data_IF_334781584553
#
_entry.id   IF_334781584553
#
_cell.length_a   1.000
_cell.length_b   1.000
_cell.length_c   1.000
_cell.angle_alpha   90.00
_cell.angle_beta   90.00
_cell.angle_gamma   90.00
#
_symmetry.space_group_name_H-M   'P 1'
#
loop_
_entity.id
_entity.type
_entity.pdbx_description
1 polymer ?
#
# COMPACT_ATOMS: atom_id res chain seq x y z
N UNK A 1 -0.89 -16.49 29.44
CA UNK A 1 -1.95 -15.42 29.74
C UNK A 1 -1.92 -14.58 28.01
N UNK A 2 -2.86 -15.02 27.55
CA UNK A 2 -2.87 -14.38 25.71
C UNK A 2 -3.21 -12.88 26.48
N UNK A 3 -2.78 -11.93 25.58
CA UNK A 3 -3.16 -10.85 25.50
C UNK A 3 -4.41 -10.37 24.86
N UNK A 4 -5.04 -9.32 25.37
CA UNK A 4 -6.49 -9.59 24.60
C UNK A 4 -5.99 -8.40 23.30
N UNK A 5 -6.87 -8.17 22.71
CA UNK A 5 -6.70 -7.51 21.09
C UNK A 5 -6.57 -5.89 21.50
N UNK A 6 -7.04 -5.59 22.40
CA UNK A 6 -7.69 -4.12 22.56
C UNK A 6 -5.60 -3.57 23.72
N UNK A 7 -5.52 -4.72 24.29
CA UNK A 7 -4.44 -4.47 25.43
C UNK A 7 -3.34 -4.62 24.06
N UNK A 8 -2.95 -5.04 23.23
CA UNK A 8 -2.00 -5.71 22.30
C UNK A 8 -2.08 -4.31 21.30
N UNK A 9 -3.21 -3.42 21.01
CA UNK A 9 -3.68 -2.19 20.57
C UNK A 9 -3.10 -1.07 21.08
N UNK A 10 -3.44 -1.07 22.44
CA UNK A 10 -2.72 -0.22 23.00
C UNK A 10 -1.52 0.10 23.21
N UNK A 11 -0.52 -0.97 23.77
CA UNK A 11 0.88 -1.22 24.01
C UNK A 11 1.52 -0.95 22.66
N UNK A 12 1.01 -1.36 21.57
CA UNK A 12 1.70 -1.21 20.50
C UNK A 12 1.67 0.49 19.70
N UNK A 13 0.77 0.85 19.90
CA UNK A 13 0.14 2.74 19.70
C UNK A 13 1.70 3.24 20.97
N UNK A 14 1.77 2.85 22.03
CA UNK A 14 2.81 3.11 22.54
C UNK A 14 4.02 3.20 21.80
N UNK A 15 4.74 1.96 21.72
CA UNK A 15 5.75 1.38 20.92
C UNK A 15 5.92 2.05 19.96
N UNK A 16 5.27 2.44 18.90
CA UNK A 16 5.51 3.29 17.34
C UNK A 16 5.28 5.07 17.58
N UNK A 17 5.18 5.61 18.75
CA UNK A 17 4.69 6.55 19.11
C UNK A 17 5.47 7.56 18.53
N UNK A 18 6.52 7.50 17.93
CA UNK A 18 7.49 8.14 17.76
C UNK A 18 7.57 8.54 15.71
N UNK A 19 6.76 7.40 15.32
CA UNK A 19 6.89 7.61 14.00
C UNK A 19 5.17 7.43 13.37
N UNK A 20 4.38 7.43 13.96
CA UNK A 20 3.04 7.65 13.98
C UNK A 20 2.33 8.81 13.82
N UNK A 21 1.59 8.61 12.47
CA UNK A 21 1.06 10.05 11.26
C UNK A 21 -0.68 9.87 12.28
N UNK A 22 -1.27 10.78 11.56
CA UNK A 22 -2.67 11.23 11.82
C UNK A 22 -3.24 9.93 10.57
N UNK A 23 -2.61 9.30 10.01
CA UNK A 23 -2.98 8.31 8.86
C UNK A 23 -3.11 6.73 9.56
N UNK A 24 -2.58 6.79 10.35
CA UNK A 24 -2.09 5.41 11.36
C UNK A 24 -3.50 5.16 12.48
N UNK A 25 -4.85 4.95 11.63
CA UNK A 25 -5.94 4.96 12.17
C UNK A 25 -5.82 3.22 12.98
N UNK A 26 -6.49 2.55 13.81
CA UNK A 26 -6.52 1.57 14.75
C UNK A 26 -7.14 0.54 14.16
N UNK A 27 -7.44 0.55 12.71
CA UNK A 27 -8.06 -0.45 11.65
C UNK A 27 -6.57 -0.94 11.06
N UNK A 28 -5.35 0.15 10.46
CA UNK A 28 -4.30 -0.03 9.90
C UNK A 28 -3.33 -0.76 11.05
N UNK A 29 -3.30 -0.23 12.23
CA UNK A 29 -2.11 -0.70 13.15
C UNK A 29 -2.84 -2.34 13.41
N UNK A 30 -4.12 -2.81 13.58
CA UNK A 30 -4.52 -3.96 13.63
C UNK A 30 -4.67 -4.64 12.72
N UNK A 31 -4.29 -4.42 11.16
CA UNK A 31 -3.53 -5.24 10.07
C UNK A 31 -2.22 -5.47 10.37
N UNK A 32 -1.56 -4.51 10.92
CA UNK A 32 0.32 -4.71 10.76
C UNK A 32 0.04 -6.12 12.49
N UNK A 33 -0.74 -5.74 13.54
CA UNK A 33 -0.51 -6.72 14.44
C UNK A 33 -1.33 -7.84 13.84
N UNK A 34 -2.07 -8.07 13.41
CA UNK A 34 -2.45 -9.66 12.49
C UNK A 34 -1.60 -10.24 11.86
N UNK A 35 -1.03 -9.46 11.15
CA UNK A 35 0.13 -10.03 10.14
C UNK A 35 1.53 -10.63 10.81
N UNK A 36 1.74 -10.61 12.23
CA UNK A 36 2.59 -10.41 12.96
C UNK A 36 1.96 -11.47 14.15
N UNK A 37 0.71 -11.92 14.11
CA UNK A 37 0.09 -12.84 15.33
C UNK A 37 0.31 -12.09 16.93
N UNK A 38 -0.04 -10.75 16.03
CA UNK A 38 0.21 -9.91 17.43
C UNK A 38 0.92 -9.81 18.62
N UNK A 39 2.46 -10.95 17.61
CA UNK A 39 3.44 -9.93 18.93
C UNK A 39 4.08 -8.68 18.20
N UNK A 40 3.88 -8.05 19.69
CA UNK A 40 4.96 -6.46 19.37
C UNK A 40 5.88 -6.07 18.90
N UNK A 41 7.23 -7.01 19.09
CA UNK A 41 8.01 -6.71 18.71
C UNK A 41 8.25 -7.01 17.07
N UNK A 42 7.72 -7.94 16.82
CA UNK A 42 7.84 -8.02 15.35
C UNK A 42 6.78 -7.23 14.43
N UNK A 43 6.07 -6.90 14.87
CA UNK A 43 4.93 -5.85 14.72
C UNK A 43 5.12 -4.67 14.57
N UNK A 44 6.33 -3.96 15.52
CA UNK A 44 6.51 -2.95 15.53
C UNK A 44 7.83 -2.87 14.02
N UNK A 45 8.89 -3.93 14.01
CA UNK A 45 9.61 -3.98 13.07
C UNK A 45 9.25 -3.93 11.73
N UNK A 46 7.72 -4.73 11.53
CA UNK A 46 7.28 -4.24 10.39
C UNK A 46 6.61 -2.89 10.25
N UNK A 47 6.43 -2.31 10.89
CA UNK A 47 5.69 -0.89 10.91
C UNK A 47 6.94 -0.41 10.55
N UNK A 48 7.64 -0.10 11.21
CA UNK A 48 9.27 1.25 10.68
C UNK A 48 9.65 0.47 9.28
N UNK A 49 9.63 -0.57 9.13
CA UNK A 49 9.60 -0.87 7.80
C UNK A 49 9.26 -0.82 6.67
N UNK A 50 7.55 -0.46 6.89
CA UNK A 50 6.60 0.34 5.92
C UNK A 50 6.82 1.84 6.09
N UNK A 51 7.11 2.09 7.14
CA UNK A 51 7.35 3.56 7.60
C UNK A 51 8.88 4.13 6.81
N UNK A 52 9.83 3.31 6.85
CA UNK A 52 10.75 3.51 5.79
C UNK A 52 10.68 3.49 4.30
N UNK A 53 9.81 2.21 3.90
CA UNK A 53 9.39 2.01 2.32
C UNK A 53 8.74 3.77 1.71
N UNK A 54 7.93 3.92 2.65
CA UNK A 54 7.12 5.12 2.37
C UNK A 54 7.81 6.39 2.47
N UNK A 55 8.68 6.50 3.35
CA UNK A 55 10.00 7.57 2.80
C UNK A 55 10.82 7.77 1.67
N UNK A 56 11.30 6.11 1.56
CA UNK A 56 12.09 6.15 0.09
C UNK A 56 11.33 6.21 -1.05
N UNK A 57 10.23 5.83 -1.28
CA UNK A 57 9.36 6.06 -2.67
C UNK A 57 8.62 7.68 -2.46
N UNK A 58 8.64 8.25 -1.52
CA UNK A 58 7.88 9.69 -1.30
C UNK A 58 6.60 9.38 -1.54
N UNK A 59 5.74 8.24 -1.03
CA UNK A 59 4.48 7.63 -1.18
C UNK A 59 3.42 8.49 -0.69
N UNK A 60 3.68 9.43 0.06
CA UNK A 60 2.74 10.59 0.74
C UNK A 60 2.56 11.89 -0.77
N UNK A 61 3.56 11.93 -1.89
CA UNK A 61 3.38 12.59 -2.82
C UNK A 61 3.65 11.96 -4.02
N UNK A 62 3.97 10.61 -4.33
CA UNK A 62 3.84 9.93 -5.44
C UNK A 62 2.77 9.95 -6.67
N UNK A 63 1.38 9.98 -6.34
CA UNK A 63 0.18 10.48 -7.01
C UNK A 63 0.55 12.06 -7.59
N UNK A 64 1.27 13.02 -7.26
CA UNK A 64 1.08 14.18 -8.33
C UNK A 64 2.45 14.63 -8.64
N UNK A 65 3.92 13.92 -7.98
CA UNK A 65 5.09 13.90 -8.74
C UNK A 65 5.31 12.87 -10.27
N UNK A 66 5.20 11.74 -9.31
CA UNK A 66 5.43 10.57 -10.61
C UNK A 66 5.10 10.82 -11.82
N UNK A 67 5.82 11.09 -12.62
CA UNK A 67 5.75 10.84 -14.17
C UNK A 67 5.68 9.44 -15.00
N UNK A 68 4.45 9.15 -15.23
CA UNK A 68 4.45 7.50 -15.52
C UNK A 68 5.74 7.54 -16.95
N UNK A 69 6.59 6.80 -16.90
CA UNK A 69 7.73 6.60 -18.54
C UNK A 69 6.79 6.08 -19.34
N UNK A 70 7.36 6.35 -20.92
CA UNK A 70 6.47 5.64 -21.85
C UNK A 70 5.77 4.54 -22.33
N UNK A 71 7.03 3.25 -21.38
CA UNK A 71 6.98 1.47 -20.97
C UNK A 71 5.49 1.87 -20.81
N UNK A 72 5.36 2.34 -19.76
CA UNK A 72 4.60 2.01 -18.80
C UNK A 72 3.26 2.78 -19.20
N UNK A 73 3.27 3.87 -20.32
CA UNK A 73 1.74 4.85 -20.42
C UNK A 73 1.29 3.37 -21.73
N UNK A 74 2.28 2.89 -22.91
CA UNK A 74 2.02 1.93 -23.68
C UNK A 74 1.61 0.82 -23.73
N UNK A 75 2.48 0.06 -22.74
CA UNK A 75 2.45 -1.70 -22.60
C UNK A 75 2.24 -1.61 -20.90
N UNK A 76 1.42 -0.93 -19.99
CA UNK A 76 1.03 -1.75 -18.86
C UNK A 76 -0.45 -2.46 -19.11
N UNK A 77 -0.19 -4.03 -18.74
CA UNK A 77 -1.11 -5.14 -18.96
C UNK A 77 -1.87 -4.69 -17.67
N UNK A 78 -2.15 -4.10 -16.73
CA UNK A 78 -2.89 -3.79 -15.47
C UNK A 78 -3.89 -2.82 -15.68
N UNK A 79 -5.09 -2.13 -15.14
CA UNK A 79 -5.69 -1.33 -15.65
C UNK A 79 -7.22 -1.14 -14.49
N UNK A 80 -6.88 0.07 -13.85
CA UNK A 80 -8.22 0.23 -13.10
C UNK A 80 -9.37 0.45 -13.42
N UNK A 81 -10.68 -0.49 -12.60
CA UNK A 81 -11.53 -0.87 -13.58
C UNK A 81 -13.19 -0.38 -12.37
N UNK A 82 -12.44 0.65 -11.65
CA UNK A 82 -13.55 1.14 -10.73
C UNK A 82 -13.60 0.36 -9.42
N UNK A 83 -15.31 0.39 -8.78
CA UNK A 83 -14.70 0.04 -7.45
C UNK A 83 -16.02 -1.04 -7.29
N UNK A 84 -15.79 -2.33 -6.67
CA UNK A 84 -16.68 -2.70 -5.77
C UNK A 84 -18.03 -2.27 -5.10
N UNK A 85 -18.93 -2.94 -4.96
CA UNK A 85 -19.80 -2.82 -4.16
C UNK A 85 -19.90 -2.02 -3.16
N UNK A 86 -18.74 -2.82 -2.50
CA UNK A 86 -18.42 -2.47 -0.93
C UNK A 86 -17.16 -1.14 -0.68
N UNK A 87 -17.47 -0.50 -2.26
CA UNK A 87 -15.82 0.59 -2.12
C UNK A 87 -14.79 0.18 -2.59
N UNK A 88 -13.92 -1.34 -2.64
CA UNK A 88 -12.93 -1.95 -2.65
C UNK A 88 -12.69 -1.29 -4.33
N UNK A 89 -11.14 -1.14 -4.46
CA UNK A 89 -10.77 -0.72 -5.75
C UNK A 89 -10.71 -2.47 -6.55
N UNK A 90 -10.60 -2.08 -7.70
CA UNK A 90 -10.96 -2.89 -8.74
C UNK A 90 -9.89 -2.35 -10.10
N UNK A 91 -8.52 -4.23 -9.60
CA UNK A 91 -8.16 -4.02 -10.93
C UNK A 91 -8.34 -4.93 -11.99
N UNK A 92 -8.14 -4.67 -12.91
CA UNK A 92 -7.62 -6.22 -14.01
C UNK A 92 -6.47 -6.63 -14.72
N UNK A 93 -5.88 -7.56 -14.62
CA UNK A 93 -4.63 -7.92 -14.94
C UNK A 93 -5.02 -8.89 -16.00
N UNK A 94 -3.92 -8.62 -17.23
CA UNK A 94 -4.15 -9.36 -18.57
C UNK A 94 -3.32 -10.19 -18.46
N UNK A 95 -3.55 -11.30 -17.82
CA UNK A 95 -2.67 -12.51 -17.86
C UNK A 95 -3.21 -13.15 -19.06
N UNK A 96 -1.86 -13.27 -19.92
CA UNK A 96 -1.71 -14.30 -21.47
C UNK A 96 -1.82 -13.03 -22.91
N UNK A 97 -3.06 -11.90 -22.58
CA UNK A 97 -2.69 -11.04 -23.74
C UNK A 97 -1.81 -10.28 -23.37
N UNK A 98 -1.05 -9.54 -21.83
CA UNK A 98 0.06 -8.99 -21.34
C UNK A 98 1.41 -9.44 -22.13
N UNK A 99 2.26 -8.76 -22.21
CA UNK A 99 3.75 -8.96 -22.13
C UNK A 99 4.29 -8.72 -21.09
N UNK A 100 3.99 -9.44 -19.33
CA UNK A 100 4.25 -9.19 -18.64
C UNK A 100 6.30 -9.44 -18.33
N UNK A 101 6.87 -10.26 -19.42
CA UNK A 101 8.47 -10.48 -19.51
C UNK A 101 8.95 -9.41 -20.04
N UNK A 102 8.92 -8.65 -21.21
CA UNK A 102 8.70 -7.64 -21.93
C UNK A 102 8.41 -6.25 -20.95
N UNK A 103 7.67 -6.32 -20.14
CA UNK A 103 7.26 -5.18 -19.17
C UNK A 103 8.49 -5.31 -17.88
N UNK A 104 8.77 -6.26 -17.36
CA UNK A 104 10.16 -6.60 -16.57
C UNK A 104 11.12 -6.30 -16.88
N UNK A 105 11.47 -6.72 -18.41
CA UNK A 105 12.70 -6.36 -18.51
C UNK A 105 12.67 -5.10 -19.68
N UNK A 106 11.81 -4.04 -19.40
CA UNK A 106 12.34 -2.76 -19.99
C UNK A 106 12.49 -1.76 -19.13
N UNK A 107 12.13 -2.28 -17.92
CA UNK A 107 12.01 -1.40 -16.64
C UNK A 107 13.40 -1.83 -15.38
N UNK A 108 14.13 -0.73 -14.80
CA UNK A 108 14.10 -1.03 -14.14
C UNK A 108 14.08 -1.36 -12.52
N UNK A 109 14.58 -2.41 -11.68
CA UNK A 109 14.09 -2.87 -10.17
C UNK A 109 13.57 -1.46 -9.50
N UNK A 110 14.28 -0.72 -9.72
CA UNK A 110 13.30 0.71 -8.83
C UNK A 110 12.59 1.14 -9.53
N UNK A 111 12.23 1.54 -11.12
CA UNK A 111 11.25 2.19 -11.57
C UNK A 111 9.61 1.25 -11.57
N UNK A 112 10.06 -0.78 -11.80
CA UNK A 112 8.83 -1.10 -11.26
C UNK A 112 8.51 -1.14 -10.08
N UNK A 113 9.38 -0.91 -9.01
CA UNK A 113 8.74 -0.72 -7.61
C UNK A 113 8.17 0.45 -7.55
N UNK A 114 8.24 1.49 -7.85
CA UNK A 114 8.00 3.12 -7.83
C UNK A 114 6.79 2.67 -8.69
N UNK A 115 6.28 2.29 -9.70
CA UNK A 115 4.89 2.60 -10.58
C UNK A 115 4.79 1.32 -9.54
N UNK A 116 4.86 0.43 -9.00
CA UNK A 116 3.74 -0.92 -8.25
C UNK A 116 3.42 0.32 -6.52
N UNK A 117 4.23 1.15 -6.04
CA UNK A 117 3.61 1.83 -5.35
C UNK A 117 2.91 2.80 -5.70
N UNK A 118 3.26 3.95 -6.80
CA UNK A 118 2.49 4.55 -7.10
C UNK A 118 1.09 4.45 -7.53
N UNK A 119 0.81 2.88 -8.53
CA UNK A 119 -0.55 2.42 -8.33
C UNK A 119 -1.50 2.10 -7.19
N UNK A 120 -0.63 1.39 -6.15
CA UNK A 120 -1.18 1.40 -4.96
C UNK A 120 -1.43 2.46 -4.17
N UNK A 121 -1.18 3.37 -4.22
CA UNK A 121 -1.08 4.74 -3.70
C UNK A 121 -2.29 5.27 -4.45
N UNK A 122 -2.50 5.13 -5.32
CA UNK A 122 -3.23 6.19 -6.86
C UNK A 122 -5.28 4.87 -6.56
N UNK A 123 -4.62 4.11 -6.55
CA UNK A 123 -6.25 3.18 -5.97
C UNK A 123 -6.57 3.28 -4.13
N UNK A 124 -5.86 3.09 -3.30
CA UNK A 124 -5.96 3.58 -2.08
C UNK A 124 -6.72 4.79 -2.18
N UNK A 125 -5.91 5.88 -2.40
CA UNK A 125 -6.42 7.44 -2.56
C UNK A 125 -8.34 7.50 -2.95
N UNK A 126 -8.64 6.61 -4.53
CA UNK A 126 -9.36 6.24 -5.02
C UNK A 126 -10.30 5.73 -4.13
N UNK A 127 -10.19 5.31 -3.96
CA UNK A 127 -11.03 4.03 -2.78
C UNK A 127 -11.42 5.05 -1.88
N UNK A 128 -10.60 6.23 -0.82
CA UNK A 128 -11.25 6.76 0.01
C UNK A 128 -12.24 7.81 -0.25
N UNK A 129 -11.72 8.45 -1.66
CA UNK A 129 -12.79 9.37 -2.14
C UNK A 129 -13.84 8.63 -2.57
N UNK A 130 -14.13 7.06 -2.32
CA UNK A 130 -15.44 6.71 -3.00
C UNK A 130 -16.37 6.54 -1.58
N UNK A 131 -15.43 6.48 -0.79
CA UNK A 131 -16.00 5.94 0.78
C UNK A 131 -16.90 7.19 0.95
N UNK A 132 -16.23 8.61 1.03
CA UNK A 132 -16.69 9.41 1.42
C UNK A 132 -18.29 10.06 0.64
N UNK A 133 -18.62 9.40 -0.34
CA UNK A 133 -19.77 9.56 -1.13
C UNK A 133 -21.05 8.69 -0.58
N UNK A 134 -20.76 7.73 0.36
CA UNK A 134 -21.43 6.71 0.90
C UNK A 134 -21.98 7.12 2.15
#
# INVERSE_FOLDING_TARGET
>A
MSITHCEALTLFKKQISDIRTEHDTDLRLMKVLRARNFNLKKAEKLFREIYCCRQMFEADTIVTTYKKPEVLEKYEYSGFMGFAKNGTPIRYISLGCGDPIGFLKSLSGYELSTFFVYMMVSDILAGRKESEKV
#
